data_IF_192749176310
#
_entry.id   IF_192749176310
#
_cell.length_a   1.000
_cell.length_b   1.000
_cell.length_c   1.000
_cell.angle_alpha   90.00
_cell.angle_beta   90.00
_cell.angle_gamma   90.00
#
_symmetry.space_group_name_H-M   'P 1'
#
loop_
_entity.id
_entity.type
_entity.pdbx_description
1 polymer ?
#
# COMPACT_ATOMS: atom_id res chain seq x y z
N UNK A 1 -45.20 -13.59 -59.08
CA UNK A 1 -44.10 -12.37 -58.42
C UNK A 1 -44.08 -12.76 -57.23
N UNK A 2 -42.75 -12.23 -56.91
CA UNK A 2 -42.99 -12.88 -55.53
C UNK A 2 -41.75 -11.81 -55.16
N UNK A 3 -42.54 -10.80 -53.86
CA UNK A 3 -41.98 -9.32 -53.16
C UNK A 3 -40.67 -9.96 -51.72
N UNK A 4 -39.54 -9.58 -52.23
CA UNK A 4 -38.71 -9.78 -50.71
C UNK A 4 -38.92 -8.42 -50.20
N UNK A 5 -39.63 -8.96 -48.85
CA UNK A 5 -39.31 -7.32 -48.32
C UNK A 5 -38.12 -7.77 -47.25
N UNK A 6 -37.63 -6.72 -47.73
CA UNK A 6 -35.96 -6.10 -46.71
C UNK A 6 -36.27 -5.94 -45.46
N UNK A 7 -35.88 -6.91 -44.58
CA UNK A 7 -36.11 -6.26 -43.08
C UNK A 7 -34.69 -5.76 -42.97
N UNK A 8 -34.86 -4.48 -42.60
CA UNK A 8 -33.98 -3.55 -42.52
C UNK A 8 -34.03 -3.50 -40.79
N UNK A 9 -33.58 -4.52 -40.44
CA UNK A 9 -33.12 -4.64 -38.62
C UNK A 9 -31.83 -3.24 -38.57
N UNK A 10 -32.56 -1.89 -38.32
CA UNK A 10 -31.80 -1.02 -37.75
C UNK A 10 -30.77 -0.98 -36.63
N UNK A 11 -29.24 -1.53 -36.65
CA UNK A 11 -28.27 -1.39 -35.96
C UNK A 11 -28.56 -0.17 -35.44
N UNK A 12 -29.26 0.08 -34.09
CA UNK A 12 -28.91 0.97 -33.13
C UNK A 12 -27.49 1.16 -32.84
N UNK A 13 -26.99 2.19 -32.99
CA UNK A 13 -25.50 2.09 -32.04
C UNK A 13 -25.95 1.87 -30.67
N UNK A 14 -25.32 1.43 -30.05
CA UNK A 14 -25.58 1.72 -28.54
C UNK A 14 -25.25 3.07 -28.07
N UNK A 15 -25.92 3.62 -27.19
CA UNK A 15 -26.07 4.94 -27.01
C UNK A 15 -24.28 5.22 -25.97
N UNK A 16 -23.09 6.12 -26.12
CA UNK A 16 -22.27 6.37 -25.83
C UNK A 16 -22.63 6.30 -24.04
N UNK A 17 -21.69 5.58 -23.67
CA UNK A 17 -21.52 5.14 -22.06
C UNK A 17 -21.45 6.71 -21.38
N UNK A 18 -22.71 7.06 -20.40
CA UNK A 18 -22.41 8.21 -20.25
C UNK A 18 -21.76 7.60 -18.79
N UNK A 19 -20.69 8.31 -18.56
CA UNK A 19 -19.79 8.30 -17.80
C UNK A 19 -20.53 9.30 -16.76
N UNK A 20 -20.92 8.77 -15.34
CA UNK A 20 -21.08 9.48 -14.53
C UNK A 20 -20.18 9.29 -13.29
N UNK A 21 -19.57 10.58 -12.12
CA UNK A 21 -18.96 10.79 -11.50
C UNK A 21 -19.25 10.09 -10.63
N UNK A 22 -18.29 9.24 -10.16
CA UNK A 22 -18.40 8.32 -8.68
C UNK A 22 -18.71 8.78 -7.72
N UNK A 23 -19.46 8.08 -6.81
CA UNK A 23 -19.49 8.82 -4.57
C UNK A 23 -18.50 8.52 -4.04
N UNK A 24 -17.38 9.59 -3.70
CA UNK A 24 -16.42 8.51 -3.22
C UNK A 24 -17.00 7.89 -1.72
N UNK A 25 -17.96 7.89 -1.20
CA UNK A 25 -18.60 7.38 0.28
C UNK A 25 -18.75 5.64 -0.66
N UNK A 26 -19.84 5.78 -1.55
CA UNK A 26 -19.82 4.28 -2.44
C UNK A 26 -18.43 3.52 -2.86
N UNK A 27 -17.74 4.44 -3.40
CA UNK A 27 -16.24 3.46 -3.96
C UNK A 27 -15.50 2.85 -2.63
N UNK A 28 -15.96 4.07 -1.54
CA UNK A 28 -15.05 3.26 0.11
C UNK A 28 -15.40 2.17 0.32
N UNK A 29 -16.86 1.81 0.32
CA UNK A 29 -17.61 0.89 0.46
C UNK A 29 -17.64 -0.35 -0.23
N UNK A 30 -17.52 0.22 -1.26
CA UNK A 30 -17.09 -0.85 -2.46
C UNK A 30 -15.91 -1.62 -2.45
N UNK A 31 -14.73 -0.60 -2.11
CA UNK A 31 -13.34 -1.01 -1.86
C UNK A 31 -13.33 -2.06 -0.64
N UNK A 32 -13.89 -1.88 0.71
CA UNK A 32 -13.74 -2.60 1.37
C UNK A 32 -14.08 -3.70 1.95
N UNK A 33 -14.89 -4.45 0.39
CA UNK A 33 -14.63 -6.43 0.27
C UNK A 33 -13.98 -6.71 -0.64
N UNK A 34 -12.58 -5.64 -0.78
CA UNK A 34 -11.14 -6.50 -1.28
C UNK A 34 -10.23 -6.77 -0.24
N UNK A 35 -10.12 -8.01 0.19
CA UNK A 35 -9.41 -8.48 1.19
C UNK A 35 -7.90 -8.18 1.14
N UNK A 36 -7.74 -7.02 1.68
CA UNK A 36 -6.15 -7.18 1.37
C UNK A 36 -5.45 -8.25 3.14
N UNK A 37 -3.67 -7.97 2.60
CA UNK A 37 -2.97 -7.72 3.14
C UNK A 37 -2.64 -7.02 4.65
N UNK A 38 -1.95 -6.98 6.09
CA UNK A 38 -2.18 -5.61 7.04
C UNK A 38 -0.33 -5.53 6.63
N UNK A 39 0.10 -4.27 6.57
CA UNK A 39 1.73 -3.95 6.91
C UNK A 39 1.75 -2.69 7.34
N UNK A 40 2.80 -2.76 8.37
CA UNK A 40 3.46 -1.43 8.64
C UNK A 40 4.67 -0.98 7.90
N UNK A 41 4.77 0.08 6.97
CA UNK A 41 5.85 0.79 6.61
C UNK A 41 6.66 1.48 7.74
N UNK A 42 7.85 1.10 7.82
CA UNK A 42 8.87 1.87 8.72
C UNK A 42 10.19 2.50 8.12
N UNK A 43 10.28 3.90 8.46
CA UNK A 43 11.72 4.47 7.94
C UNK A 43 12.29 4.85 9.16
N UNK A 44 13.62 5.96 8.62
CA UNK A 44 14.41 6.48 9.43
C UNK A 44 14.00 8.44 8.77
N UNK A 45 13.85 9.08 10.22
CA UNK A 45 13.87 10.40 9.48
C UNK A 45 15.58 11.23 9.67
N UNK A 46 15.18 12.25 9.18
CA UNK A 46 16.46 12.87 9.11
C UNK A 46 17.57 12.88 10.48
N UNK A 47 17.09 13.08 11.80
CA UNK A 47 17.52 12.95 12.91
C UNK A 47 18.16 11.30 13.48
N UNK A 48 17.72 10.42 12.35
CA UNK A 48 18.17 8.89 12.73
C UNK A 48 17.61 8.45 13.71
N UNK A 49 15.93 9.08 13.98
CA UNK A 49 14.64 8.34 14.84
C UNK A 49 14.00 7.50 13.61
N UNK A 50 13.49 6.27 14.60
CA UNK A 50 13.03 6.00 13.37
C UNK A 50 10.96 6.05 13.38
N UNK A 51 10.45 5.85 12.64
CA UNK A 51 8.70 6.19 12.48
C UNK A 51 8.07 5.14 11.57
N UNK A 52 6.88 5.01 11.68
CA UNK A 52 6.43 4.48 10.92
C UNK A 52 4.27 4.33 10.87
N UNK A 53 3.80 3.89 10.25
CA UNK A 53 2.17 3.87 9.81
C UNK A 53 1.54 2.42 9.62
N UNK A 54 0.63 2.15 9.66
CA UNK A 54 -0.18 0.94 9.17
C UNK A 54 -0.54 0.97 7.62
N UNK A 55 -0.55 0.66 7.22
CA UNK A 55 -0.99 0.92 5.86
C UNK A 55 -1.47 -0.72 5.34
N UNK A 56 -2.69 -0.79 4.47
CA UNK A 56 -2.99 -1.90 3.50
C UNK A 56 -3.20 -1.68 2.44
N UNK A 57 -2.11 -0.60 1.77
CA UNK A 57 -2.05 -0.33 -0.23
C UNK A 57 -0.56 -1.34 -0.38
N UNK A 58 -0.07 -1.63 0.40
CA UNK A 58 1.30 -2.22 -0.67
C UNK A 58 0.73 -3.71 -1.29
N UNK A 59 1.38 -3.17 -2.05
CA UNK A 59 1.62 -4.62 -3.93
C UNK A 59 2.49 -4.79 -3.96
N UNK A 60 3.04 -5.90 -4.76
CA UNK A 60 4.24 -6.43 -5.56
C UNK A 60 4.02 -5.38 -6.88
N UNK A 61 4.81 -5.06 -7.48
CA UNK A 61 5.09 -4.45 -9.26
C UNK A 61 5.94 -4.96 -9.65
N UNK A 62 7.31 -5.76 -9.57
CA UNK A 62 7.81 -6.42 -10.85
C UNK A 62 9.06 -7.34 -10.05
N UNK A 63 9.84 -8.03 -10.59
CA UNK A 63 10.55 -9.09 -10.06
C UNK A 63 11.70 -8.81 -10.48
N UNK A 64 12.18 -8.03 -11.63
CA UNK A 64 13.64 -7.67 -12.52
C UNK A 64 13.03 -6.36 -13.03
N UNK A 65 13.51 -5.08 -12.01
CA UNK A 65 14.24 -5.10 -11.04
C UNK A 65 12.92 -5.64 -9.59
N UNK A 66 13.44 -5.98 -8.44
CA UNK A 66 12.54 -6.21 -7.83
C UNK A 66 12.11 -5.25 -7.28
N UNK A 67 10.76 -4.66 -7.92
CA UNK A 67 10.23 -3.84 -7.04
C UNK A 67 8.89 -3.89 -6.20
N UNK A 68 8.24 -3.33 -5.12
CA UNK A 68 7.24 -3.20 -4.37
C UNK A 68 6.19 -1.26 -4.42
N UNK A 69 5.34 -1.65 -4.22
CA UNK A 69 4.73 -0.17 -3.88
C UNK A 69 3.38 -0.27 -2.58
N UNK A 70 3.34 0.82 -2.13
CA UNK A 70 2.58 1.23 -1.39
C UNK A 70 2.15 2.75 -1.29
N UNK A 71 0.96 3.51 -0.83
CA UNK A 71 0.31 4.59 -0.99
C UNK A 71 0.46 5.51 -0.08
N UNK A 72 0.44 6.58 0.09
CA UNK A 72 0.13 7.30 1.66
C UNK A 72 -0.60 8.53 0.88
N UNK A 73 -1.69 8.95 2.13
CA UNK A 73 -2.45 10.36 2.04
C UNK A 73 -1.71 11.45 1.56
N UNK A 74 -2.32 12.33 0.87
CA UNK A 74 -0.94 14.06 0.74
C UNK A 74 -1.30 14.45 1.93
N UNK A 75 -2.52 14.13 2.96
CA UNK A 75 -2.60 15.47 4.36
C UNK A 75 -2.10 14.58 5.77
N UNK A 76 -1.83 13.32 5.26
CA UNK A 76 -0.45 12.50 6.33
C UNK A 76 0.65 13.17 6.62
N UNK A 77 0.64 13.74 8.33
CA UNK A 77 1.43 14.51 8.70
C UNK A 77 3.17 13.83 8.28
N UNK A 78 3.16 12.29 8.18
CA UNK A 78 4.30 11.89 8.06
C UNK A 78 4.90 11.48 6.27
N UNK A 79 4.53 11.82 5.36
CA UNK A 79 4.22 12.49 4.18
C UNK A 79 5.89 12.75 3.99
N UNK A 80 6.07 14.02 4.44
CA UNK A 80 7.49 14.79 4.00
C UNK A 80 8.69 13.72 4.48
N UNK A 81 8.21 12.95 5.55
CA UNK A 81 9.31 12.22 6.72
C UNK A 81 9.63 11.13 5.67
N UNK A 82 8.56 10.42 4.83
CA UNK A 82 8.72 9.26 3.65
C UNK A 82 9.53 9.95 2.62
N UNK A 83 9.20 11.10 2.27
CA UNK A 83 9.94 11.84 0.86
C UNK A 83 11.60 11.93 1.26
N UNK A 84 11.73 12.07 2.17
CA UNK A 84 13.20 12.27 2.51
C UNK A 84 13.95 11.20 3.43
N UNK A 85 13.40 9.77 3.44
CA UNK A 85 14.16 9.04 4.38
C UNK A 85 15.21 7.89 3.30
N UNK A 86 14.48 8.64 1.91
CA UNK A 86 15.84 7.48 0.86
C UNK A 86 15.26 6.20 0.77
N UNK A 87 14.28 5.89 1.42
CA UNK A 87 14.20 3.82 1.46
C UNK A 87 13.24 4.04 2.68
N UNK A 88 12.42 3.02 2.71
CA UNK A 88 11.52 2.16 3.82
C UNK A 88 11.69 1.05 4.24
N UNK A 89 11.42 0.54 5.13
CA UNK A 89 10.34 -1.10 5.16
C UNK A 89 9.70 -0.94 5.44
N UNK A 90 9.12 -2.81 4.87
CA UNK A 90 7.23 -3.06 4.05
C UNK A 90 7.51 -4.33 5.46
N UNK A 91 6.98 -4.11 6.70
CA UNK A 91 6.80 -5.16 7.62
C UNK A 91 5.20 -6.08 7.34
N UNK A 92 5.51 -6.97 6.87
CA UNK A 92 3.98 -7.87 6.93
C UNK A 92 3.92 -8.38 7.95
N UNK A 93 2.49 -7.90 8.78
CA UNK A 93 1.89 -8.23 10.13
C UNK A 93 1.70 -10.08 10.26
N UNK A 94 1.30 -10.74 10.71
CA UNK A 94 0.96 -12.01 11.51
C UNK A 94 -0.47 -11.36 11.97
N UNK A 95 -1.03 -12.49 12.10
CA UNK A 95 -2.72 -12.47 13.01
C UNK A 95 -2.60 -12.48 14.04
N UNK A 96 -1.43 -13.28 14.95
CA UNK A 96 -1.33 -12.89 16.18
C UNK A 96 -0.81 -11.45 16.62
N UNK A 97 -0.67 -9.93 15.79
CA UNK A 97 0.03 -9.11 16.25
C UNK A 97 -0.90 -7.89 15.93
N UNK A 98 -2.12 -8.10 15.89
CA UNK A 98 -3.15 -7.46 16.25
C UNK A 98 -3.23 -6.06 17.03
N UNK A 99 -2.36 -5.72 18.18
CA UNK A 99 -2.12 -4.76 19.36
C UNK A 99 -0.82 -3.93 18.49
N UNK A 100 0.06 -4.76 17.67
CA UNK A 100 1.08 -3.65 17.33
C UNK A 100 0.58 -2.92 15.62
N UNK A 101 -0.05 -3.49 15.31
CA UNK A 101 -0.65 -2.91 13.67
C UNK A 101 -1.92 -2.08 14.44
N UNK A 102 -2.57 -1.94 15.27
CA UNK A 102 -3.40 -0.75 15.81
C UNK A 102 -2.22 0.32 16.63
N UNK A 103 -1.62 -0.15 17.40
CA UNK A 103 -0.35 0.93 17.76
C UNK A 103 0.20 1.85 16.35
N UNK A 104 0.47 1.43 15.85
CA UNK A 104 1.17 1.90 13.75
C UNK A 104 -0.12 2.50 13.27
N UNK A 105 -1.03 2.60 13.58
CA UNK A 105 -2.74 3.24 12.79
C UNK A 105 -3.18 4.35 14.08
N UNK A 106 -3.04 4.43 14.74
CA UNK A 106 -3.57 5.34 15.85
C UNK A 106 -1.89 6.48 15.60
N UNK A 107 -2.84 7.83 16.01
CA UNK A 107 -1.96 8.63 15.95
C UNK A 107 -0.90 9.37 17.34
N UNK A 108 -0.41 7.79 17.82
CA UNK A 108 0.66 8.10 18.86
C UNK A 108 1.96 8.50 18.51
N UNK A 109 2.70 9.12 19.62
CA UNK A 109 4.29 9.57 19.00
C UNK A 109 5.54 8.57 19.77
N UNK A 110 4.99 7.72 20.67
CA UNK A 110 6.29 6.61 20.80
C UNK A 110 5.72 5.29 20.67
N UNK A 111 5.91 4.84 19.11
CA UNK A 111 5.20 3.54 18.83
C UNK A 111 6.82 2.19 19.07
N UNK A 112 7.83 3.34 19.19
CA UNK A 112 8.85 1.94 18.88
C UNK A 112 9.16 2.09 20.10
N UNK A 113 8.82 2.78 21.30
CA UNK A 113 9.33 2.57 22.75
C UNK A 113 9.39 1.31 23.34
N UNK A 114 7.85 0.29 22.87
CA UNK A 114 8.04 -0.95 23.34
C UNK A 114 7.96 -1.86 22.26
N UNK A 115 8.18 -1.56 21.24
CA UNK A 115 8.10 -2.28 19.91
C UNK A 115 9.85 -2.84 19.86
N UNK A 116 9.71 -4.15 19.55
CA UNK A 116 10.79 -4.83 19.47
C UNK A 116 11.11 -4.39 17.59
N UNK A 117 12.37 -4.05 17.61
CA UNK A 117 12.93 -3.94 16.14
C UNK A 117 14.59 -3.31 16.20
N UNK A 118 15.24 -3.78 14.86
CA UNK A 118 16.10 -3.28 14.87
C UNK A 118 16.58 -2.49 13.72
N UNK A 119 18.01 -1.84 13.27
CA UNK A 119 18.54 -1.14 11.84
C UNK A 119 18.92 -2.48 11.06
N UNK A 120 17.94 -2.33 9.52
CA UNK A 120 18.10 -3.28 8.89
C UNK A 120 19.55 -2.72 8.11
N UNK A 121 19.77 -3.79 6.92
CA UNK A 121 20.95 -3.05 5.67
C UNK A 121 20.41 -2.03 5.16
N UNK A 122 19.59 -1.34 4.87
CA UNK A 122 19.20 -1.03 4.27
C UNK A 122 19.21 0.85 4.89
N UNK A 123 19.23 0.58 6.40
CA UNK A 123 19.64 1.92 7.38
C UNK A 123 17.74 2.26 7.65
N UNK A 124 16.96 1.47 7.39
CA UNK A 124 15.70 1.84 7.97
C UNK A 124 15.16 0.87 9.04
N UNK A 125 14.17 1.25 10.06
CA UNK A 125 14.16 0.41 11.14
C UNK A 125 12.96 -1.12 10.41
N UNK A 126 13.35 -2.06 10.91
CA UNK A 126 13.16 -3.43 10.61
C UNK A 126 11.93 -4.27 12.01
N UNK A 127 10.83 -4.24 12.04
CA UNK A 127 9.87 -5.10 13.22
C UNK A 127 10.31 -6.40 13.26
N UNK A 128 10.51 -6.93 14.75
CA UNK A 128 10.96 -8.25 14.48
C UNK A 128 9.33 -9.09 14.58
N UNK A 129 9.78 -10.37 14.45
CA UNK A 129 8.69 -11.45 14.18
C UNK A 129 7.64 -11.17 13.65
N UNK A 130 8.03 -10.59 12.35
CA UNK A 130 6.82 -10.18 11.77
C UNK A 130 6.79 -11.39 10.49
N UNK A 131 5.92 -11.76 9.61
CA UNK A 131 5.76 -12.68 8.84
C UNK A 131 6.53 -12.70 7.55
N UNK A 132 6.73 -11.14 7.06
CA UNK A 132 7.84 -10.71 6.49
C UNK A 132 8.34 -9.52 6.38
N UNK A 133 9.43 -9.20 6.24
CA UNK A 133 9.93 -7.85 6.32
C UNK A 133 10.58 -7.77 4.40
N UNK A 134 10.72 -6.66 4.13
CA UNK A 134 11.03 -6.18 2.68
C UNK A 134 11.71 -4.88 2.75
N UNK A 135 13.10 -4.95 3.20
CA UNK A 135 13.76 -3.42 3.18
C UNK A 135 13.96 -2.95 1.60
N UNK A 136 13.76 -1.84 1.42
CA UNK A 136 13.32 -0.85 0.37
C UNK A 136 14.45 0.27 0.25
N UNK A 137 15.05 0.35 -1.27
CA UNK A 137 15.78 1.41 -1.63
C UNK A 137 14.55 2.47 -1.98
N UNK A 138 14.58 3.28 -2.07
CA UNK A 138 13.64 4.42 -2.82
C UNK A 138 14.02 4.16 -4.46
N UNK A 139 12.67 4.14 -5.03
CA UNK A 139 13.04 3.68 -6.55
C UNK A 139 12.36 4.44 -7.50
N UNK A 140 11.28 5.46 -6.52
CA UNK A 140 9.81 6.82 -7.48
C UNK A 140 9.56 6.89 -6.71
N UNK A 141 8.79 8.04 -6.91
CA UNK A 141 7.61 8.44 -6.57
C UNK A 141 6.48 9.25 -7.64
N UNK A 142 5.49 8.48 -7.54
CA UNK A 142 4.28 9.18 -8.51
C UNK A 142 2.99 9.38 -8.32
N UNK A 143 2.50 10.99 -8.48
CA UNK A 143 0.85 11.14 -7.89
C UNK A 143 -0.21 9.99 -8.08
N UNK A 144 -0.73 10.10 -7.20
CA UNK A 144 -1.90 8.60 -7.35
C UNK A 144 -3.74 9.75 -6.64
N UNK A 145 -3.99 10.76 -7.25
CA UNK A 145 -5.28 11.68 -6.82
C UNK A 145 -4.66 12.06 -5.56
N UNK A 146 -5.34 12.13 -4.42
CA UNK A 146 -5.17 12.46 -2.84
C UNK A 146 -4.28 11.59 -2.20
N UNK A 147 -3.91 10.42 -3.19
CA UNK A 147 -2.51 9.90 -2.42
C UNK A 147 -0.96 9.90 -3.31
N UNK A 148 -0.05 9.90 -2.85
CA UNK A 148 0.88 9.31 -3.00
C UNK A 148 1.51 8.01 -3.39
N UNK A 149 1.87 7.21 -4.67
CA UNK A 149 2.35 6.34 -4.81
C UNK A 149 4.15 6.00 -4.26
N UNK A 150 4.45 5.23 -3.46
CA UNK A 150 5.77 5.06 -3.26
C UNK A 150 6.22 4.04 -4.18
N UNK A 151 7.43 4.03 -5.15
CA UNK A 151 7.71 2.62 -5.14
C UNK A 151 8.67 2.39 -4.52
N UNK A 152 9.46 1.01 -3.99
CA UNK A 152 10.93 0.59 -3.56
C UNK A 152 11.40 -0.66 -4.08
N UNK A 153 12.30 -0.55 -4.54
CA UNK A 153 13.05 -1.56 -4.86
C UNK A 153 13.83 -2.61 -3.66
N UNK A 154 13.75 -3.42 -3.71
CA UNK A 154 13.42 -4.63 -2.45
C UNK A 154 15.22 -4.57 -2.52
N UNK A 155 16.04 -4.58 -1.35
CA UNK A 155 17.31 -4.78 -1.60
C UNK A 155 17.64 -6.05 -0.47
N UNK A 156 16.44 -6.47 0.92
CA UNK A 156 16.79 -7.54 1.29
C UNK A 156 15.28 -7.58 1.78
N UNK A 157 15.35 -8.98 2.30
CA UNK A 157 13.77 -9.91 2.61
C UNK A 157 14.21 -11.12 3.58
N UNK A 158 13.76 -10.44 4.58
CA UNK A 158 13.40 -11.53 5.51
C UNK A 158 12.06 -11.85 6.22
N UNK A 159 11.67 -13.66 5.79
CA UNK A 159 10.74 -14.22 5.87
C UNK A 159 10.38 -15.48 6.78
N UNK A 160 9.58 -15.57 7.70
CA UNK A 160 9.23 -16.34 8.80
C UNK A 160 7.54 -16.91 8.47
N UNK A 161 7.95 -18.52 8.90
CA UNK A 161 6.24 -19.20 9.04
C UNK A 161 5.44 -18.02 9.57
N UNK A 162 3.54 -18.33 9.20
CA UNK A 162 2.98 -17.84 9.95
C UNK A 162 1.41 -17.94 9.49
N UNK A 163 0.58 -17.48 9.93
CA UNK A 163 -0.62 -16.69 8.83
C UNK A 163 -0.90 -15.08 9.12
N UNK A 164 -0.96 -14.55 7.82
CA UNK A 164 -0.72 -13.60 7.52
C UNK A 164 -2.36 -12.51 8.13
N UNK A 165 -1.71 -11.34 8.64
CA UNK A 165 -3.23 -10.56 9.29
C UNK A 165 -3.64 -9.86 7.82
N UNK A 166 -4.75 -10.32 8.10
CA UNK A 166 -6.37 -9.47 6.95
C UNK A 166 -6.84 -8.39 7.46
N UNK A 167 -7.09 -7.44 6.39
CA UNK A 167 -8.52 -6.47 6.76
C UNK A 167 -9.25 -6.76 5.52
#
# INVERSE_FOLDING_TARGET
MLNPEANSSGDEMPEEPSVRPVDPMALRVALGSFLTGVTIVTARNEQGEPYGLTVNSFNSVSLNPPLVLWSLDLRNDKLDLFRKAGGFTVNVMRADQEDLIWLFARAETERFADTNWHWGVSGQPVLQNTLLSLECREWAEYPGGDHTIFVGEVVNIDASEGAPAAF
#
